data_IF_453239080269
#
_entry.id   IF_453239080269
#
_cell.length_a   1.000
_cell.length_b   1.000
_cell.length_c   1.000
_cell.angle_alpha   90.00
_cell.angle_beta   90.00
_cell.angle_gamma   90.00
#
_symmetry.space_group_name_H-M   'P 1'
#
loop_
_entity.id
_entity.type
_entity.pdbx_description
1 polymer ?
#
# COMPACT_ATOMS: atom_id res chain seq x y z
N UNK A 1 41.18 -35.00 -56.11
CA UNK A 1 40.17 -33.95 -55.50
C UNK A 1 38.80 -33.86 -55.88
N UNK A 2 37.78 -34.78 -55.95
CA UNK A 2 36.52 -35.00 -57.06
C UNK A 2 35.91 -33.71 -57.00
N UNK A 3 35.69 -33.14 -57.69
CA UNK A 3 34.76 -31.70 -58.21
C UNK A 3 33.35 -32.32 -57.48
N UNK A 4 32.81 -31.16 -56.62
CA UNK A 4 31.23 -31.71 -56.48
C UNK A 4 31.03 -31.11 -58.10
N UNK A 5 30.24 -31.81 -58.65
CA UNK A 5 30.07 -31.40 -60.09
C UNK A 5 28.78 -30.29 -59.72
N UNK A 6 28.68 -29.81 -60.04
CA UNK A 6 28.02 -28.35 -60.10
C UNK A 6 26.16 -28.68 -60.43
N UNK A 7 26.00 -29.86 -60.69
CA UNK A 7 24.60 -30.06 -60.50
C UNK A 7 24.55 -30.98 -59.77
N UNK A 8 25.12 -31.33 -58.70
CA UNK A 8 24.62 -32.00 -57.37
C UNK A 8 24.42 -30.73 -56.60
N UNK A 9 24.78 -29.13 -56.84
CA UNK A 9 24.26 -28.50 -55.93
C UNK A 9 23.29 -27.61 -55.84
N UNK A 10 22.85 -27.38 -57.52
CA UNK A 10 21.25 -27.15 -58.09
C UNK A 10 20.56 -27.87 -57.85
N UNK A 11 20.49 -29.56 -57.53
CA UNK A 11 19.27 -30.43 -57.25
C UNK A 11 19.51 -30.71 -56.27
N UNK A 12 20.49 -30.33 -55.48
CA UNK A 12 20.17 -30.33 -53.58
C UNK A 12 19.58 -29.15 -53.06
N UNK A 13 19.39 -28.18 -53.92
CA UNK A 13 18.83 -26.70 -53.42
C UNK A 13 17.50 -26.35 -52.83
N UNK A 14 16.79 -27.00 -53.95
CA UNK A 14 15.38 -27.08 -53.56
C UNK A 14 14.85 -28.04 -52.42
N UNK A 15 15.72 -29.16 -52.67
CA UNK A 15 15.27 -30.30 -51.66
C UNK A 15 15.42 -29.99 -50.22
N UNK A 16 17.11 -29.67 -50.24
CA UNK A 16 17.28 -28.83 -49.02
C UNK A 16 16.36 -28.19 -48.10
N UNK A 17 15.98 -27.07 -49.27
CA UNK A 17 14.61 -25.82 -48.88
C UNK A 17 13.45 -26.74 -48.76
N UNK A 18 13.28 -27.62 -48.97
CA UNK A 18 11.97 -28.35 -48.73
C UNK A 18 12.09 -29.11 -47.38
N UNK A 19 12.89 -29.89 -46.83
CA UNK A 19 13.61 -30.65 -45.99
C UNK A 19 13.23 -29.71 -45.27
N UNK A 20 13.95 -28.66 -44.88
CA UNK A 20 14.33 -27.50 -44.21
C UNK A 20 13.14 -26.66 -43.53
N UNK A 21 12.16 -26.31 -44.69
CA UNK A 21 10.84 -25.78 -44.65
C UNK A 21 9.51 -26.67 -43.55
N UNK A 22 9.91 -27.90 -44.18
CA UNK A 22 8.89 -29.25 -43.60
C UNK A 22 9.77 -29.19 -42.13
N UNK A 23 10.87 -29.27 -41.60
CA UNK A 23 11.12 -29.51 -40.54
C UNK A 23 10.77 -28.28 -39.48
N UNK A 24 11.16 -27.11 -39.75
CA UNK A 24 10.05 -26.04 -39.02
C UNK A 24 9.29 -25.93 -39.38
N UNK A 25 8.20 -26.17 -40.19
CA UNK A 25 6.81 -26.52 -39.77
C UNK A 25 6.14 -27.00 -38.87
N UNK A 26 6.89 -28.38 -38.38
CA UNK A 26 6.46 -29.22 -37.58
C UNK A 26 7.24 -28.62 -36.55
N UNK A 27 8.52 -28.12 -36.09
CA UNK A 27 9.40 -27.89 -34.76
C UNK A 27 8.78 -26.53 -34.46
N UNK A 28 8.53 -25.79 -35.09
CA UNK A 28 8.88 -24.07 -35.18
C UNK A 28 7.02 -23.72 -35.32
N UNK A 29 5.84 -24.15 -35.61
CA UNK A 29 4.50 -23.94 -36.00
C UNK A 29 4.20 -22.59 -35.44
N UNK A 30 4.10 -21.58 -35.79
CA UNK A 30 3.63 -20.11 -35.24
C UNK A 30 4.35 -19.65 -34.00
N UNK A 31 5.85 -19.84 -34.17
CA UNK A 31 6.73 -19.42 -33.50
C UNK A 31 7.43 -17.82 -34.49
N UNK A 32 8.00 -17.04 -33.73
CA UNK A 32 8.89 -16.43 -34.41
C UNK A 32 10.08 -17.12 -35.03
N UNK A 33 10.85 -18.09 -34.31
CA UNK A 33 11.94 -19.02 -34.38
C UNK A 33 11.92 -19.49 -36.54
N UNK A 34 10.41 -19.94 -36.78
CA UNK A 34 9.92 -19.81 -37.91
C UNK A 34 10.05 -18.95 -39.02
N UNK A 35 9.31 -17.94 -38.11
CA UNK A 35 9.46 -16.48 -38.99
C UNK A 35 10.99 -16.35 -39.62
N UNK A 36 11.81 -16.19 -38.38
CA UNK A 36 13.33 -15.89 -38.66
C UNK A 36 14.34 -17.04 -39.49
N UNK A 37 13.82 -18.41 -39.53
CA UNK A 37 14.52 -19.33 -40.19
C UNK A 37 13.98 -19.88 -41.49
N UNK A 38 12.64 -19.32 -42.34
CA UNK A 38 12.66 -19.26 -43.67
C UNK A 38 12.89 -18.06 -44.27
N UNK A 39 13.05 -16.64 -43.09
CA UNK A 39 13.24 -15.20 -43.73
C UNK A 39 15.23 -15.25 -44.39
N UNK A 40 15.83 -15.91 -43.68
CA UNK A 40 17.29 -16.54 -43.15
C UNK A 40 17.46 -17.74 -44.07
N UNK A 41 17.28 -18.25 -43.75
CA UNK A 41 16.81 -19.54 -45.05
C UNK A 41 16.57 -19.56 -45.96
N UNK A 42 15.35 -18.75 -46.73
CA UNK A 42 15.52 -18.44 -48.25
C UNK A 42 16.37 -17.46 -48.70
N UNK A 43 16.88 -16.66 -47.69
CA UNK A 43 17.50 -15.63 -48.63
C UNK A 43 18.61 -16.53 -48.89
N UNK A 44 19.90 -17.39 -47.64
CA UNK A 44 20.80 -18.08 -47.97
C UNK A 44 20.78 -18.96 -49.28
N UNK A 45 19.82 -19.72 -49.65
CA UNK A 45 19.42 -20.35 -50.80
C UNK A 45 19.45 -19.51 -51.80
N UNK A 46 18.43 -18.47 -52.13
CA UNK A 46 18.35 -17.87 -52.70
C UNK A 46 20.07 -17.25 -53.79
N UNK A 47 20.80 -16.78 -52.85
CA UNK A 47 21.95 -16.14 -52.68
C UNK A 47 22.89 -17.19 -53.10
N UNK A 48 23.16 -18.70 -52.92
CA UNK A 48 23.73 -19.96 -53.41
C UNK A 48 23.61 -20.19 -54.57
N UNK A 49 22.12 -19.99 -54.89
CA UNK A 49 21.39 -20.02 -56.23
C UNK A 49 21.95 -19.04 -57.67
N UNK A 50 21.53 -17.90 -57.40
CA UNK A 50 22.26 -16.81 -57.66
C UNK A 50 23.71 -17.15 -58.19
N UNK A 51 24.89 -17.34 -57.20
CA UNK A 51 25.70 -17.59 -57.38
C UNK A 51 26.68 -18.35 -58.29
N UNK A 52 25.78 -20.09 -57.85
CA UNK A 52 25.73 -20.74 -58.74
C UNK A 52 25.22 -20.68 -60.12
N UNK A 53 24.33 -19.83 -60.81
CA UNK A 53 23.95 -19.83 -61.62
C UNK A 53 25.18 -18.65 -62.29
N UNK A 54 25.28 -17.59 -62.10
CA UNK A 54 26.64 -16.91 -62.30
C UNK A 54 28.13 -17.44 -62.49
N UNK A 55 28.46 -18.34 -61.44
CA UNK A 55 29.19 -19.03 -62.10
C UNK A 55 29.67 -19.73 -63.46
N UNK A 56 28.23 -19.71 -63.77
CA UNK A 56 28.04 -20.84 -65.69
C UNK A 56 28.31 -20.10 -66.64
N UNK A 57 27.75 -18.92 -66.29
CA UNK A 57 28.21 -17.21 -67.13
C UNK A 57 29.25 -16.59 -67.29
N UNK A 58 29.19 -15.90 -68.27
CA UNK A 58 30.77 -15.24 -69.08
C UNK A 58 30.39 -14.17 -67.56
N UNK A 59 31.77 -13.54 -67.21
CA UNK A 59 32.57 -13.29 -66.11
C UNK A 59 31.04 -11.26 -66.27
N UNK A 60 31.27 -11.21 -67.08
CA UNK A 60 30.42 -10.06 -67.33
C UNK A 60 29.06 -10.08 -66.59
N UNK A 61 28.56 -11.17 -65.87
CA UNK A 61 27.36 -11.25 -64.95
C UNK A 61 27.41 -10.85 -63.66
N UNK A 62 28.99 -10.91 -63.24
CA UNK A 62 29.65 -10.49 -62.05
C UNK A 62 28.88 -9.13 -61.79
N UNK A 63 28.43 -7.80 -62.74
CA UNK A 63 28.22 -6.47 -62.58
C UNK A 63 26.72 -6.33 -62.22
N UNK A 64 25.50 -7.32 -62.16
CA UNK A 64 24.44 -7.28 -62.40
C UNK A 64 24.13 -8.23 -60.85
N UNK A 65 24.92 -9.61 -61.02
CA UNK A 65 24.82 -10.09 -59.91
C UNK A 65 25.10 -10.03 -58.50
N UNK A 66 26.33 -8.93 -58.27
CA UNK A 66 26.68 -8.82 -57.08
C UNK A 66 25.51 -7.84 -56.21
N UNK A 67 25.17 -6.55 -56.73
CA UNK A 67 24.25 -6.11 -56.42
C UNK A 67 23.20 -6.78 -55.72
N UNK A 68 22.45 -7.73 -56.90
CA UNK A 68 21.22 -8.47 -56.60
C UNK A 68 21.19 -9.45 -54.90
N UNK A 69 22.29 -10.10 -54.78
CA UNK A 69 22.67 -10.71 -53.87
C UNK A 69 22.75 -10.01 -52.21
N UNK A 70 23.21 -8.29 -52.42
CA UNK A 70 22.73 -7.25 -51.71
C UNK A 70 21.54 -7.25 -51.21
N UNK A 71 20.85 -7.06 -52.46
CA UNK A 71 19.17 -7.13 -51.93
C UNK A 71 18.62 -7.77 -51.47
N UNK A 72 18.86 -9.15 -51.66
CA UNK A 72 18.45 -10.47 -51.56
C UNK A 72 18.05 -10.45 -49.64
N UNK A 73 20.00 -9.98 -49.70
CA UNK A 73 20.15 -9.82 -48.08
C UNK A 73 19.50 -8.90 -47.13
N UNK A 74 19.58 -7.95 -47.91
CA UNK A 74 18.98 -6.57 -47.32
C UNK A 74 17.77 -6.23 -46.98
N UNK A 75 17.22 -6.95 -48.06
CA UNK A 75 15.23 -7.60 -47.88
C UNK A 75 14.86 -8.31 -47.14
N UNK A 76 15.73 -9.41 -46.51
CA UNK A 76 15.67 -9.98 -45.75
C UNK A 76 16.06 -9.52 -44.28
N UNK A 77 17.17 -8.47 -43.62
CA UNK A 77 17.45 -7.96 -42.99
C UNK A 77 16.19 -6.84 -42.59
N UNK A 78 15.82 -6.20 -43.67
CA UNK A 78 14.58 -5.37 -43.07
C UNK A 78 13.55 -5.87 -42.84
N UNK A 79 13.20 -7.15 -43.30
CA UNK A 79 12.22 -7.92 -42.87
C UNK A 79 12.08 -8.73 -41.54
N UNK A 80 12.92 -8.96 -41.32
CA UNK A 80 13.52 -9.31 -39.45
C UNK A 80 13.22 -8.04 -38.80
N UNK A 81 14.03 -6.70 -38.96
CA UNK A 81 13.86 -6.01 -38.30
C UNK A 81 12.21 -5.55 -37.79
N UNK A 82 11.50 -5.13 -38.91
CA UNK A 82 10.25 -5.19 -38.95
C UNK A 82 9.30 -5.78 -38.08
N UNK A 83 9.55 -7.37 -38.15
CA UNK A 83 8.58 -8.65 -37.82
C UNK A 83 9.26 -8.50 -36.75
N UNK A 84 9.94 -8.72 -35.88
CA UNK A 84 10.64 -8.85 -34.78
C UNK A 84 11.49 -7.38 -33.36
N UNK A 85 12.10 -7.04 -34.20
CA UNK A 85 12.87 -6.01 -33.33
C UNK A 85 11.89 -4.81 -33.36
N UNK A 86 11.14 -4.02 -34.32
CA UNK A 86 10.61 -3.11 -34.04
C UNK A 86 9.30 -3.70 -32.88
N UNK A 87 8.65 -4.61 -32.60
CA UNK A 87 7.42 -5.21 -31.66
C UNK A 87 8.39 -5.57 -30.71
N UNK A 88 9.31 -6.06 -30.08
CA UNK A 88 10.20 -5.88 -29.26
C UNK A 88 10.30 -4.56 -28.53
N UNK A 89 11.26 -3.30 -29.33
CA UNK A 89 11.25 -2.57 -28.88
C UNK A 89 10.21 -1.80 -27.96
N UNK A 90 8.62 -1.87 -28.95
CA UNK A 90 7.36 -1.49 -28.51
C UNK A 90 7.17 -2.00 -27.15
N UNK A 91 7.43 -3.05 -26.83
CA UNK A 91 7.13 -3.76 -25.48
C UNK A 91 8.26 -3.53 -24.80
N UNK A 92 9.18 -3.35 -25.01
CA UNK A 92 10.41 -3.03 -24.12
C UNK A 92 10.16 -1.23 -23.36
N UNK A 93 10.09 -0.63 -24.47
CA UNK A 93 9.60 1.07 -24.03
C UNK A 93 8.52 1.01 -23.16
N UNK A 94 7.37 0.13 -23.49
CA UNK A 94 6.05 0.19 -22.32
C UNK A 94 6.62 -0.65 -21.27
N UNK A 95 7.25 -1.55 -21.10
CA UNK A 95 7.69 -1.81 -19.57
C UNK A 95 8.60 -0.67 -18.82
N UNK A 96 9.52 0.00 -19.85
CA UNK A 96 10.59 0.92 -19.57
C UNK A 96 9.64 1.97 -18.32
N UNK A 97 7.94 2.49 -19.36
CA UNK A 97 7.27 3.44 -19.25
C UNK A 97 6.76 2.55 -17.71
N UNK A 98 6.46 1.66 -17.56
CA UNK A 98 5.85 0.91 -16.43
C UNK A 98 7.17 0.48 -14.63
N UNK A 99 8.12 0.85 -15.36
CA UNK A 99 9.23 1.28 -14.17
C UNK A 99 9.39 2.56 -13.89
N UNK A 100 9.09 3.35 -14.86
CA UNK A 100 9.17 4.54 -14.19
C UNK A 100 7.74 5.18 -13.65
N UNK A 101 7.26 4.11 -13.48
CA UNK A 101 5.61 4.33 -12.57
C UNK A 101 4.42 4.90 -13.59
N UNK A 102 4.78 4.91 -14.47
CA UNK A 102 3.19 4.81 -15.51
C UNK A 102 2.79 3.52 -16.00
N UNK A 103 1.57 3.50 -14.95
CA UNK A 103 0.77 2.24 -15.16
C UNK A 103 -0.22 2.45 -16.30
N UNK A 104 -0.50 3.34 -16.96
CA UNK A 104 -1.70 3.96 -17.62
C UNK A 104 -0.84 3.50 -19.07
N UNK A 105 -0.26 2.91 -19.38
CA UNK A 105 0.60 2.67 -20.65
C UNK A 105 -0.28 1.12 -21.36
N UNK A 106 -0.87 1.35 -22.69
CA UNK A 106 -1.69 -0.02 -23.11
C UNK A 106 -0.60 -0.13 -24.44
N UNK A 107 -0.43 -1.48 -24.36
CA UNK A 107 0.37 -2.22 -25.32
C UNK A 107 -0.73 -1.79 -26.53
N UNK A 108 0.47 -1.87 -28.02
CA UNK A 108 -0.13 -1.67 -28.95
C UNK A 108 -1.23 -3.14 -29.37
N UNK A 109 -2.65 -2.56 -30.15
CA UNK A 109 -3.34 -3.73 -30.34
C UNK A 109 -2.78 -5.27 -31.40
N UNK A 110 -2.11 -4.63 -32.23
CA UNK A 110 -1.24 -5.57 -33.37
C UNK A 110 -0.61 -6.21 -31.97
N UNK A 111 0.31 -5.95 -31.23
CA UNK A 111 1.04 -6.65 -30.99
C UNK A 111 0.20 -8.14 -30.12
N UNK A 112 -1.08 -7.06 -29.05
CA UNK A 112 -2.12 -8.57 -28.48
C UNK A 112 -2.27 -9.45 -28.76
N UNK A 113 -2.61 -9.16 -30.57
CA UNK A 113 -3.38 -10.12 -31.43
C UNK A 113 -2.38 -11.21 -32.08
N UNK A 114 -1.22 -11.39 -31.79
CA UNK A 114 -0.01 -12.12 -32.03
C UNK A 114 -0.22 -13.09 -31.56
N UNK A 115 -0.11 -14.21 -31.99
CA UNK A 115 -0.06 -15.73 -31.88
C UNK A 115 1.60 -15.94 -31.45
N UNK A 116 2.40 -15.58 -31.38
CA UNK A 116 3.56 -15.84 -31.52
C UNK A 116 4.39 -15.44 -30.41
N UNK A 117 5.38 -15.78 -29.98
CA UNK A 117 5.97 -15.75 -28.62
C UNK A 117 6.14 -13.91 -28.31
N UNK A 118 5.90 -13.17 -28.81
CA UNK A 118 6.14 -11.50 -28.75
C UNK A 118 4.76 -11.19 -28.84
N UNK A 119 3.91 -11.59 -29.38
CA UNK A 119 2.25 -11.47 -28.54
C UNK A 119 1.98 -12.05 -27.37
N UNK A 120 2.67 -13.78 -26.89
CA UNK A 120 2.80 -13.81 -25.74
C UNK A 120 3.05 -12.88 -24.30
N UNK A 121 4.17 -12.96 -24.56
CA UNK A 121 5.43 -11.69 -23.99
C UNK A 121 4.37 -10.30 -24.13
N UNK A 122 3.96 -9.31 -24.83
CA UNK A 122 3.00 -8.34 -25.03
C UNK A 122 1.56 -8.62 -23.97
N UNK A 123 0.97 -9.59 -24.31
CA UNK A 123 0.01 -10.00 -23.53
C UNK A 123 0.57 -10.24 -21.64
N UNK A 124 1.66 -11.08 -21.65
CA UNK A 124 2.15 -11.29 -20.06
C UNK A 124 2.57 -9.92 -19.30
N UNK A 125 3.09 -8.79 -19.98
CA UNK A 125 3.32 -7.64 -19.83
C UNK A 125 2.17 -6.82 -19.09
N UNK A 126 1.22 -6.86 -20.23
CA UNK A 126 -0.56 -6.20 -20.37
C UNK A 126 -1.01 -6.51 -19.23
N UNK A 127 -1.13 -7.86 -18.60
CA UNK A 127 -1.38 -8.77 -17.47
C UNK A 127 -0.58 -8.02 -16.50
N UNK A 128 0.65 -7.92 -15.79
CA UNK A 128 1.62 -7.75 -15.08
C UNK A 128 1.32 -5.82 -15.09
N UNK A 129 1.25 -5.32 -16.00
CA UNK A 129 1.40 -3.99 -15.85
C UNK A 129 -0.98 -3.59 -15.33
N UNK A 130 -1.36 -3.97 -15.09
CA UNK A 130 -2.79 -4.15 -14.95
C UNK A 130 -3.24 -4.42 -13.60
N UNK A 131 -1.97 -5.77 -13.22
CA UNK A 131 -1.97 -6.24 -11.57
C UNK A 131 -1.06 -4.94 -10.61
N UNK A 132 -0.22 -4.81 -11.34
CA UNK A 132 0.24 -3.50 -10.66
C UNK A 132 -0.95 -2.08 -10.40
N UNK A 133 -1.21 -1.63 -11.68
CA UNK A 133 -2.23 -0.70 -11.29
C UNK A 133 -3.24 -1.02 -10.08
N UNK A 134 -3.87 -2.73 -10.01
CA UNK A 134 -4.58 -2.82 -9.54
C UNK A 134 -3.90 -2.57 -7.69
N UNK A 135 -2.58 -3.13 -7.34
CA UNK A 135 -2.52 -2.93 -6.11
C UNK A 135 -1.77 -1.68 -5.57
N UNK A 136 -1.87 -0.61 -6.71
CA UNK A 136 -1.31 0.55 -6.18
C UNK A 136 -2.53 1.18 -5.77
N UNK A 137 -4.06 0.74 -6.69
CA UNK A 137 -4.80 1.74 -6.48
C UNK A 137 -5.65 1.21 -4.88
N UNK A 138 -5.13 0.11 -4.75
CA UNK A 138 -5.42 -0.49 -3.57
C UNK A 138 -4.82 -0.24 -2.04
N UNK A 139 -3.40 0.24 -2.56
CA UNK A 139 -2.41 0.62 -1.59
C UNK A 139 -3.20 2.02 -1.36
N UNK A 140 -3.73 3.36 -2.43
CA UNK A 140 -3.88 4.62 -2.58
C UNK A 140 -5.40 4.51 -1.46
N UNK A 141 -5.60 3.80 -1.97
CA UNK A 141 -7.06 3.61 -0.81
C UNK A 141 -7.35 3.20 0.44
N UNK A 142 -6.36 2.18 0.79
CA UNK A 142 -6.16 1.98 2.56
C UNK A 142 -5.21 3.55 2.97
N UNK A 143 -4.42 3.77 2.10
CA UNK A 143 -3.73 5.00 2.58
C UNK A 143 -4.84 6.30 2.97
N UNK A 144 -5.75 6.61 2.08
CA UNK A 144 -6.74 7.35 2.14
C UNK A 144 -7.45 6.94 3.71
N UNK A 145 -7.53 5.93 3.50
CA UNK A 145 -8.53 5.11 4.75
C UNK A 145 -7.95 5.23 6.56
N UNK A 146 -6.37 5.47 6.49
CA UNK A 146 -5.66 5.22 7.72
C UNK A 146 -5.55 7.13 7.73
N UNK A 147 -5.12 7.84 6.45
CA UNK A 147 -5.34 9.34 6.74
C UNK A 147 -6.65 10.03 7.33
N UNK A 148 -7.87 9.05 7.56
CA UNK A 148 -9.21 9.91 7.83
C UNK A 148 -9.39 9.23 8.71
N UNK A 149 -8.65 7.92 9.34
CA UNK A 149 -8.65 7.28 10.91
C UNK A 149 -7.97 8.23 11.39
N UNK A 150 -6.55 8.68 11.10
CA UNK A 150 -5.73 9.56 11.52
C UNK A 150 -6.38 10.88 12.21
N UNK A 151 -7.38 11.45 11.36
CA UNK A 151 -7.66 12.72 11.82
C UNK A 151 -8.65 12.30 12.98
N UNK A 152 -10.12 11.15 12.55
CA UNK A 152 -10.97 11.23 13.49
C UNK A 152 -10.03 10.92 15.31
N UNK A 153 -9.01 9.90 14.88
CA UNK A 153 -8.66 9.92 16.32
C UNK A 153 -7.79 11.33 16.79
N UNK A 154 -7.27 12.53 16.09
CA UNK A 154 -6.76 13.32 16.73
C UNK A 154 -8.11 14.23 16.68
N UNK A 155 -9.14 13.98 16.19
CA UNK A 155 -10.42 14.88 16.89
C UNK A 155 -10.73 14.15 18.50
N UNK A 156 -10.42 12.83 18.41
CA UNK A 156 -11.03 12.02 19.85
C UNK A 156 -10.46 12.32 20.93
N UNK A 157 -8.39 12.42 20.48
CA UNK A 157 -7.93 12.97 21.46
C UNK A 157 -8.14 14.13 21.71
N UNK A 158 -8.43 15.38 21.28
CA UNK A 158 -8.66 17.04 21.80
C UNK A 158 -9.72 16.82 22.58
N UNK A 159 -10.82 15.82 21.99
CA UNK A 159 -12.35 16.00 22.70
C UNK A 159 -11.94 14.78 24.01
N UNK A 160 -10.74 14.10 24.49
CA UNK A 160 -10.85 13.61 25.58
C UNK A 160 -9.42 14.50 26.14
N UNK A 161 -8.85 15.44 25.78
CA UNK A 161 -7.78 16.07 26.51
C UNK A 161 -9.15 17.20 27.09
N UNK A 162 -10.13 17.54 26.39
CA UNK A 162 -11.05 18.49 26.81
C UNK A 162 -11.70 18.28 28.23
N UNK A 163 -12.27 16.70 28.02
CA UNK A 163 -13.18 16.07 28.91
C UNK A 163 -12.29 15.52 30.35
N UNK A 164 -10.67 15.52 30.03
CA UNK A 164 -9.70 15.38 31.60
C UNK A 164 -9.43 16.79 32.07
N UNK A 165 -9.44 18.11 30.75
CA UNK A 165 -9.24 19.06 32.16
C UNK A 165 -10.09 19.51 32.47
N UNK A 166 -11.94 19.38 31.52
CA UNK A 166 -13.17 19.40 33.06
C UNK A 166 -13.36 18.75 33.98
N UNK A 167 -12.46 17.48 34.01
CA UNK A 167 -12.60 15.97 35.36
C UNK A 167 -11.58 16.74 36.76
N UNK A 168 -10.74 17.20 36.02
CA UNK A 168 -9.34 17.83 36.79
C UNK A 168 -10.20 18.68 37.66
N UNK A 169 -10.43 19.77 36.75
CA UNK A 169 -11.67 21.31 37.54
C UNK A 169 -12.27 20.58 38.17
N UNK A 170 -13.43 19.67 38.01
CA UNK A 170 -14.35 19.21 39.28
C UNK A 170 -13.87 18.53 40.12
N UNK A 171 -12.51 17.69 40.18
CA UNK A 171 -11.78 17.34 41.15
C UNK A 171 -11.46 18.37 41.86
N UNK A 172 -10.60 19.47 41.30
CA UNK A 172 -10.20 20.30 42.20
C UNK A 172 -11.70 21.54 43.36
N UNK A 173 -12.58 21.11 42.67
CA UNK A 173 -13.66 21.85 43.12
C UNK A 173 -14.65 20.83 44.41
N UNK A 174 -14.07 19.73 44.18
CA UNK A 174 -14.61 18.68 45.09
C UNK A 174 -13.73 18.76 46.05
N UNK A 175 -12.34 18.68 46.08
CA UNK A 175 -11.78 19.00 46.90
C UNK A 175 -11.50 20.06 48.22
N UNK A 176 -11.91 21.29 46.98
CA UNK A 176 -12.46 22.40 48.14
C UNK A 176 -13.46 22.53 48.57
N UNK A 177 -14.45 21.74 48.34
CA UNK A 177 -15.29 21.35 49.11
C UNK A 177 -15.70 20.27 50.05
N UNK A 178 -14.54 19.40 49.73
CA UNK A 178 -14.02 18.80 51.14
C UNK A 178 -13.13 19.85 52.26
N UNK A 179 -12.82 20.61 52.21
CA UNK A 179 -11.81 21.35 53.07
C UNK A 179 -12.92 22.22 53.94
N UNK A 180 -13.68 22.70 52.90
CA UNK A 180 -14.80 23.93 53.67
C UNK A 180 -15.85 22.47 54.48
N UNK A 181 -16.12 21.46 54.14
CA UNK A 181 -16.97 20.74 54.90
C UNK A 181 -15.77 19.70 55.68
N UNK A 182 -14.90 19.92 56.28
CA UNK A 182 -13.98 19.57 57.08
C UNK A 182 -13.40 20.51 58.27
N UNK A 183 -13.96 21.85 57.45
CA UNK A 183 -13.74 22.98 58.37
C UNK A 183 -15.11 23.49 59.26
N UNK A 184 -16.43 23.23 58.11
CA UNK A 184 -17.68 23.32 59.21
C UNK A 184 -17.65 21.44 60.42
N UNK A 185 -16.48 20.56 59.97
CA UNK A 185 -16.92 19.62 60.95
C UNK A 185 -16.09 19.94 62.50
N UNK A 186 -15.33 20.51 62.31
CA UNK A 186 -14.51 20.62 63.15
C UNK A 186 -15.20 22.42 63.90
N UNK A 187 -15.76 23.20 63.49
CA UNK A 187 -16.27 24.05 64.15
C UNK A 187 -17.76 23.45 65.04
N UNK A 188 -18.28 22.69 64.28
CA UNK A 188 -19.48 22.37 65.26
C UNK A 188 -18.90 20.73 66.06
N UNK A 189 -17.99 20.21 66.38
CA UNK A 189 -17.11 19.78 67.50
C UNK A 189 -16.83 20.55 68.25
N UNK A 190 -16.17 21.86 68.28
CA UNK A 190 -15.79 22.93 68.80
C UNK A 190 -17.33 23.64 69.68
N UNK A 191 -17.95 24.08 68.65
CA UNK A 191 -19.59 24.29 69.70
C UNK A 191 -19.88 23.28 70.67
N UNK A 192 -20.07 22.00 70.35
CA UNK A 192 -20.33 21.06 70.75
C UNK A 192 -19.65 20.85 72.25
N UNK A 193 -18.11 21.22 72.29
CA UNK A 193 -17.72 21.52 73.58
C UNK A 193 -17.64 22.43 73.97
N UNK A 194 -18.13 23.77 73.79
CA UNK A 194 -18.71 24.51 74.40
C UNK A 194 -19.87 24.46 75.40
N UNK A 195 -20.54 24.37 74.38
CA UNK A 195 -21.90 23.60 74.81
C UNK A 195 -22.00 22.94 76.24
N UNK A 196 -20.76 21.64 75.93
CA UNK A 196 -20.84 20.77 77.28
C UNK A 196 -20.38 21.63 78.42
N UNK A 197 -18.89 22.30 78.03
CA UNK A 197 -18.85 23.18 78.86
C UNK A 197 -19.63 24.14 79.68
N UNK A 198 -20.56 25.05 78.80
CA UNK A 198 -21.28 25.62 79.34
C UNK A 198 -22.43 24.91 80.33
N UNK A 199 -22.75 23.68 80.14
CA UNK A 199 -23.83 22.82 80.23
C UNK A 199 -23.74 22.36 81.59
N UNK A 200 -22.26 22.00 81.88
CA UNK A 200 -21.61 21.63 83.25
C UNK A 200 -21.28 22.72 84.16
N UNK A 201 -21.14 23.88 83.24
CA UNK A 201 -20.90 25.48 84.50
C UNK A 201 -22.36 25.48 84.91
N UNK A 202 -23.49 25.28 84.33
CA UNK A 202 -24.80 25.73 84.90
C UNK A 202 -25.03 24.84 85.53
N UNK A 203 -25.25 23.33 85.45
CA UNK A 203 -25.36 21.94 86.62
C UNK A 203 -24.77 22.57 87.98
N UNK A 204 -23.31 22.83 87.71
CA UNK A 204 -22.41 23.17 89.39
C UNK A 204 -23.53 24.56 89.47
N UNK A 205 -23.65 26.05 89.15
CA UNK A 205 -24.61 26.78 89.65
C UNK A 205 -25.61 26.61 89.79
N UNK A 206 -26.52 25.80 89.37
CA UNK A 206 -27.75 25.16 89.80
C UNK A 206 -27.24 24.16 91.18
N UNK A 207 -26.37 23.25 91.50
CA UNK A 207 -26.10 22.93 92.92
C UNK A 207 -25.71 24.24 93.89
N UNK A 208 -25.51 25.45 93.62
CA UNK A 208 -25.35 26.39 94.65
C UNK A 208 -27.22 27.25 94.83
N UNK A 209 -27.53 27.21 94.02
CA UNK A 209 -29.54 27.48 93.75
C UNK A 209 -29.67 26.85 94.91
N UNK A 210 -29.56 25.37 94.79
CA UNK A 210 -30.19 24.35 95.59
C UNK A 210 -29.69 24.49 97.27
N UNK A 211 -28.43 24.36 97.32
CA UNK A 211 -28.29 24.53 98.11
C UNK A 211 -28.30 25.84 99.13
N UNK A 212 -28.93 27.34 98.40
CA UNK A 212 -29.21 28.42 99.17
C UNK A 212 -31.07 28.63 99.23
N UNK A 213 -31.61 27.79 98.28
CA UNK A 213 -32.94 27.62 98.28
C UNK A 213 -33.44 26.46 99.83
N UNK A 214 -32.33 25.68 99.96
CA UNK A 214 -32.82 24.51 100.97
C UNK A 214 -32.29 25.58 102.33
N UNK A 215 -31.62 26.04 102.08
CA UNK A 215 -30.99 27.19 103.16
C UNK A 215 -32.54 28.25 103.57
N UNK A 216 -32.80 28.56 102.56
CA UNK A 216 -33.90 29.68 103.15
C UNK A 216 -35.13 28.68 103.54
N UNK A 217 -35.49 27.16 102.58
CA UNK A 217 -36.62 27.10 103.67
C UNK A 217 -36.40 26.58 104.97
N UNK A 218 -35.47 25.79 105.06
CA UNK A 218 -34.79 26.06 106.46
C UNK A 218 -35.12 27.22 107.45
N UNK A 219 -34.76 28.19 106.95
CA UNK A 219 -35.11 29.19 107.58
C UNK A 219 -36.51 29.83 107.59
N UNK A 220 -37.44 29.90 106.55
CA UNK A 220 -38.58 29.93 106.73
C UNK A 220 -39.68 28.69 107.48
N UNK A 221 -39.12 27.28 107.82
CA UNK A 221 -39.44 26.80 108.85
C UNK A 221 -39.46 27.08 109.84
N UNK A 222 -37.87 27.76 110.67
CA UNK A 222 -37.42 27.87 111.96
C UNK A 222 -38.75 29.35 112.31
N UNK A 223 -38.88 30.03 111.46
CA UNK A 223 -39.65 31.62 111.48
C UNK A 223 -40.90 30.77 111.59
N UNK A 224 -41.76 29.79 111.00
CA UNK A 224 -42.45 29.11 111.44
C UNK A 224 -42.79 28.57 112.57
N UNK A 225 -41.76 27.67 112.97
CA UNK A 225 -42.24 26.57 114.24
C UNK A 225 -42.24 28.18 115.55
N UNK A 226 -41.09 29.19 115.59
CA UNK A 226 -41.36 30.41 116.20
C UNK A 226 -42.51 31.08 116.28
N UNK A 227 -43.77 31.07 115.44
CA UNK A 227 -45.12 32.03 115.52
C UNK A 227 -46.49 31.16 115.56
N UNK A 228 -45.66 29.83 115.66
CA UNK A 228 -46.67 28.58 116.41
C UNK A 228 -46.86 28.70 117.72
N UNK A 229 -45.71 28.84 118.36
CA UNK A 229 -45.66 29.24 119.94
C UNK A 229 -46.65 30.50 120.53
#
# INVERSE_FOLDING_TARGET
>A
MQAITLTSVILAGPVSFTIMFIVMRILFKKSLLFKIGIATGSAIILVAFVSGVIAKLSPIHNLWGFPLQVIIAVTAYVYITKVIKKPLQKIISGIDEVSDGNLTVKLDGDLLHRTDEIGILANSTQRLTQKLSEVVNLISISATQVSAAGEQLNSNSQDLSLGANQQASSVEEISASMEEMTTNIQQNSENSQQTNSISTNAFNKMGRVEEASQKSIVAVRNIADKINI
#
